data_IF_777347345235
#
_entry.id   IF_777347345235
#
_cell.length_a   1.000
_cell.length_b   1.000
_cell.length_c   1.000
_cell.angle_alpha   90.00
_cell.angle_beta   90.00
_cell.angle_gamma   90.00
#
_symmetry.space_group_name_H-M   'P 1'
#
loop_
_entity.id
_entity.type
_entity.pdbx_description
1 polymer ?
#
# COMPACT_ATOMS: atom_id res chain seq x y z
N UNK A 1 0.34 -17.09 -14.62
CA UNK A 1 1.84 -16.35 -14.83
C UNK A 1 1.71 -15.53 -12.89
N UNK A 2 0.46 -15.24 -12.37
CA UNK A 2 0.05 -14.98 -11.07
C UNK A 2 0.36 -15.63 -9.79
N UNK A 3 -0.03 -16.87 -9.85
CA UNK A 3 0.07 -18.03 -8.51
C UNK A 3 1.12 -17.76 -7.98
N UNK A 4 2.04 -17.75 -8.70
CA UNK A 4 3.56 -18.63 -8.15
C UNK A 4 4.25 -17.49 -7.11
N UNK A 5 3.23 -16.21 -7.16
CA UNK A 5 4.22 -15.24 -6.58
C UNK A 5 3.39 -15.24 -5.05
N UNK A 6 2.68 -15.59 -5.02
CA UNK A 6 1.83 -15.97 -3.45
C UNK A 6 2.04 -16.50 -2.34
N UNK A 7 3.00 -17.65 -3.20
CA UNK A 7 3.27 -18.57 -1.96
C UNK A 7 4.89 -18.05 -1.82
N UNK A 8 5.45 -17.38 -2.78
CA UNK A 8 6.84 -16.55 -2.21
C UNK A 8 7.11 -15.50 -1.46
N UNK A 9 5.64 -15.05 -1.26
CA UNK A 9 5.77 -13.35 -1.00
C UNK A 9 4.43 -13.19 -0.55
N UNK A 10 3.75 -12.47 0.69
CA UNK A 10 2.89 -12.16 1.05
C UNK A 10 2.88 -10.63 1.96
N UNK A 11 1.91 -9.96 1.68
CA UNK A 11 1.37 -8.82 2.50
C UNK A 11 0.79 -9.07 3.78
N UNK A 12 1.70 -8.72 5.06
CA UNK A 12 0.84 -9.09 5.83
C UNK A 12 -0.41 -8.32 6.84
N UNK A 13 0.64 -7.06 6.79
CA UNK A 13 -0.35 -5.78 7.20
C UNK A 13 0.19 -4.44 6.38
N UNK A 14 -0.20 -3.68 6.85
CA UNK A 14 -0.11 -2.47 7.20
C UNK A 14 -0.58 -1.69 8.01
N UNK A 15 0.29 -1.00 9.07
CA UNK A 15 -0.04 -0.64 10.22
C UNK A 15 0.40 0.96 10.21
N UNK A 16 0.78 1.48 11.48
CA UNK A 16 1.18 2.85 11.25
C UNK A 16 0.89 3.65 10.74
N UNK A 17 -0.69 3.68 10.13
CA UNK A 17 -1.00 4.68 8.95
C UNK A 17 -1.10 6.01 10.06
N UNK A 18 -0.98 6.77 9.01
CA UNK A 18 -1.16 8.25 9.28
C UNK A 18 -1.55 8.92 8.12
N UNK A 19 -2.55 10.01 8.07
CA UNK A 19 -2.87 10.80 7.21
C UNK A 19 -2.22 11.60 7.19
N UNK A 20 -1.32 12.47 5.74
CA UNK A 20 -0.89 13.95 5.94
C UNK A 20 -1.70 15.08 5.77
N UNK A 21 -1.93 16.20 6.08
CA UNK A 21 -2.49 17.64 6.31
C UNK A 21 -2.57 17.59 4.64
N UNK A 22 -3.97 17.46 3.94
CA UNK A 22 -4.05 18.46 2.40
C UNK A 22 -4.69 19.36 2.49
N UNK A 23 -4.96 19.69 1.09
CA UNK A 23 -6.03 21.12 0.84
C UNK A 23 -6.90 20.52 0.07
N UNK A 24 -6.92 19.37 -0.69
CA UNK A 24 -7.59 18.72 -1.62
C UNK A 24 -8.78 17.92 -1.20
N UNK A 25 -9.78 17.95 -1.26
CA UNK A 25 -10.50 16.77 -0.17
C UNK A 25 -10.58 15.50 -1.34
N UNK A 26 -10.56 15.29 -1.89
CA UNK A 26 -10.74 14.10 -2.55
C UNK A 26 -9.39 12.93 -2.96
N UNK A 27 -8.40 14.04 -2.43
CA UNK A 27 -7.18 13.32 -2.18
C UNK A 27 -6.61 13.46 -1.09
N UNK A 28 -6.22 12.07 -0.80
CA UNK A 28 -5.89 12.02 0.54
C UNK A 28 -4.64 10.93 0.72
N UNK A 29 -3.21 11.79 1.27
CA UNK A 29 -1.79 10.95 1.37
C UNK A 29 -1.88 10.46 2.65
N UNK A 30 -0.86 9.68 2.69
CA UNK A 30 -0.44 8.50 3.55
C UNK A 30 1.06 8.27 3.95
N UNK A 31 1.31 7.99 5.23
CA UNK A 31 2.68 7.03 5.40
C UNK A 31 2.32 5.94 6.05
N UNK A 32 2.81 5.12 6.42
CA UNK A 32 2.58 3.84 6.53
C UNK A 32 3.63 2.89 6.51
N UNK A 33 3.54 1.77 7.42
CA UNK A 33 4.34 0.56 7.19
C UNK A 33 3.84 -0.66 6.66
N UNK A 34 4.24 -1.05 5.87
CA UNK A 34 3.84 -2.45 5.53
C UNK A 34 4.78 -3.68 6.02
N UNK A 35 4.17 -4.34 6.29
CA UNK A 35 4.72 -5.89 6.76
C UNK A 35 4.55 -6.88 5.67
N UNK A 36 5.91 -7.13 5.19
CA UNK A 36 5.36 -8.36 3.84
C UNK A 36 6.80 -9.69 4.02
N UNK A 37 6.15 -10.65 4.38
CA UNK A 37 6.38 -11.38 4.35
C UNK A 37 7.22 -12.58 3.25
N UNK A 38 8.63 -12.64 3.02
CA UNK A 38 9.01 -12.90 1.46
C UNK A 38 10.08 -14.29 2.15
N UNK A 39 9.92 -15.32 1.67
CA UNK A 39 10.79 -16.09 1.84
C UNK A 39 10.98 -16.64 2.68
N UNK A 40 9.66 -16.66 3.82
CA UNK A 40 9.86 -16.62 5.48
C UNK A 40 10.47 -15.76 6.36
N UNK A 41 10.79 -14.76 5.54
CA UNK A 41 11.64 -13.62 6.45
C UNK A 41 10.32 -12.54 6.14
N UNK A 42 10.02 -11.56 7.66
CA UNK A 42 9.19 -10.55 7.97
C UNK A 42 10.32 -9.12 7.63
N UNK A 43 9.92 -8.59 6.52
CA UNK A 43 10.55 -7.00 6.50
C UNK A 43 9.03 -5.97 6.45
N UNK A 44 9.76 -4.87 6.80
CA UNK A 44 9.16 -3.70 7.25
C UNK A 44 9.42 -2.88 6.07
N UNK A 45 8.75 -2.38 5.57
CA UNK A 45 8.89 -1.11 4.95
C UNK A 45 8.66 -0.28 4.59
N UNK A 46 9.29 1.13 4.69
CA UNK A 46 8.35 2.33 5.29
C UNK A 46 7.51 2.53 3.87
N UNK A 47 6.09 3.20 3.73
CA UNK A 47 5.62 3.87 2.18
C UNK A 47 4.75 4.64 2.55
N UNK A 48 4.54 5.58 1.08
CA UNK A 48 3.91 6.30 1.11
C UNK A 48 2.83 6.48 0.11
N UNK A 49 1.85 6.59 -0.05
CA UNK A 49 0.48 6.45 -0.89
C UNK A 49 -0.54 7.22 -0.63
N UNK A 50 -1.02 7.48 -2.11
CA UNK A 50 -2.12 8.65 -2.30
C UNK A 50 -3.26 7.55 -2.67
N UNK A 51 -4.31 8.17 -2.11
CA UNK A 51 -6.01 7.12 -2.47
C UNK A 51 -6.57 8.62 -2.93
N UNK A 52 -7.02 8.66 -4.14
CA UNK A 52 -7.56 9.70 -4.85
C UNK A 52 -9.21 9.01 -5.46
N UNK A 53 -10.00 10.06 -5.27
CA UNK A 53 -11.34 9.49 -5.52
C UNK A 53 -11.68 10.50 -6.74
N UNK A 54 -11.86 10.26 -7.76
CA UNK A 54 -12.51 10.88 -9.18
C UNK A 54 -13.71 11.98 -8.83
N UNK A 55 -14.32 12.21 -9.84
CA UNK A 55 -15.97 12.73 -9.89
C UNK A 55 -16.81 11.95 -9.93
N UNK A 56 -16.30 10.87 -10.85
CA UNK A 56 -17.10 9.75 -10.81
C UNK A 56 -17.26 8.97 -9.61
N UNK A 57 -16.40 9.12 -8.95
CA UNK A 57 -16.28 8.16 -7.66
C UNK A 57 -15.34 7.15 -7.96
N UNK A 58 -14.93 7.32 -8.85
CA UNK A 58 -13.51 6.02 -9.12
C UNK A 58 -12.39 6.78 -8.47
N UNK A 59 -11.90 5.29 -7.63
CA UNK A 59 -10.97 5.12 -6.77
C UNK A 59 -9.81 5.15 -7.54
N UNK A 60 -8.94 5.65 -7.09
CA UNK A 60 -7.32 5.12 -7.47
C UNK A 60 -6.15 4.91 -6.30
N UNK A 61 -5.24 4.21 -6.32
CA UNK A 61 -4.77 3.84 -5.28
C UNK A 61 -3.18 3.92 -5.77
N UNK A 62 -1.87 5.14 -5.29
CA UNK A 62 -0.93 5.13 -5.83
C UNK A 62 0.20 5.18 -4.84
N UNK A 63 1.24 4.14 -5.38
CA UNK A 63 2.05 3.98 -4.19
C UNK A 63 3.53 4.88 -4.60
N UNK A 64 4.48 5.09 -4.06
CA UNK A 64 5.35 6.35 -3.78
C UNK A 64 6.48 4.95 -4.06
N UNK A 65 7.39 5.07 -5.03
CA UNK A 65 9.12 4.48 -4.99
C UNK A 65 9.10 3.62 -3.78
N UNK A 66 9.43 2.31 -3.63
CA UNK A 66 9.62 1.89 -2.58
C UNK A 66 11.12 1.72 -2.72
N UNK A 67 11.68 1.66 -1.39
CA UNK A 67 12.74 1.69 -0.97
C UNK A 67 13.63 1.39 -2.16
N UNK A 68 15.36 1.68 -2.53
CA UNK A 68 15.85 1.13 -3.46
C UNK A 68 16.43 -0.08 -3.65
N UNK A 69 16.73 -0.31 -2.19
CA UNK A 69 17.61 -1.24 -1.05
C UNK A 69 16.73 -2.74 -1.13
N UNK A 70 15.76 -2.88 -1.94
CA UNK A 70 14.88 -4.00 -1.25
C UNK A 70 16.13 -5.12 -2.27
N UNK A 71 16.00 -6.17 -1.59
CA UNK A 71 16.93 -7.45 -2.47
C UNK A 71 15.86 -8.75 -2.70
N UNK A 72 14.67 -7.95 -3.08
CA UNK A 72 13.45 -8.68 -3.32
C UNK A 72 12.76 -7.84 -4.73
N UNK A 73 11.65 -8.68 -5.34
CA UNK A 73 11.21 -8.67 -6.48
C UNK A 73 10.00 -7.15 -6.30
N UNK A 74 10.62 -6.08 -6.58
CA UNK A 74 9.52 -4.66 -6.37
C UNK A 74 8.49 -4.78 -6.53
N UNK A 75 8.32 -5.61 -8.37
CA UNK A 75 6.85 -5.36 -8.80
C UNK A 75 5.84 -6.08 -8.36
N UNK A 76 5.75 -7.59 -7.35
CA UNK A 76 4.99 -7.93 -7.10
C UNK A 76 4.39 -7.79 -5.35
N UNK A 77 5.47 -7.20 -4.59
CA UNK A 77 5.21 -6.08 -3.80
C UNK A 77 4.30 -5.16 -3.57
N UNK A 78 4.81 -4.37 -4.60
CA UNK A 78 4.15 -3.07 -5.13
C UNK A 78 2.90 -3.11 -5.28
N UNK A 79 2.31 -4.51 -6.25
CA UNK A 79 0.65 -5.04 -6.52
C UNK A 79 -0.15 -5.35 -5.21
N UNK A 80 0.95 -6.28 -4.79
CA UNK A 80 0.26 -6.71 -3.13
C UNK A 80 -0.38 -5.36 -2.21
N UNK A 81 1.11 -4.57 -1.93
CA UNK A 81 0.47 -3.47 -1.12
C UNK A 81 -0.42 -2.30 -1.56
N UNK A 82 -0.70 -2.30 -3.24
CA UNK A 82 -1.82 -1.57 -3.71
C UNK A 82 -3.15 -2.08 -3.56
N UNK A 83 -2.69 -4.09 -3.32
CA UNK A 83 -4.46 -4.57 -3.14
C UNK A 83 -4.82 -4.21 -2.16
N UNK A 84 -3.95 -4.47 -1.37
CA UNK A 84 -4.19 -4.01 -0.05
C UNK A 84 -4.57 -2.95 0.90
N UNK A 85 -3.96 -1.90 0.37
CA UNK A 85 -4.38 -0.39 0.53
C UNK A 85 -5.64 -0.39 -0.42
N UNK A 86 -6.31 -0.56 -1.87
CA UNK A 86 -7.51 -0.39 -2.20
C UNK A 86 -8.60 -1.35 -1.47
N UNK A 87 -8.42 -2.17 -0.90
CA UNK A 87 -9.45 -2.92 0.52
C UNK A 87 -9.67 -2.16 1.58
N UNK A 88 -8.40 -2.01 2.38
CA UNK A 88 -8.59 -0.84 3.25
C UNK A 88 -9.48 0.33 3.21
N UNK A 89 -9.13 0.72 1.52
CA UNK A 89 -9.67 2.26 1.33
C UNK A 89 -11.50 2.02 1.20
N UNK A 90 -11.62 0.99 0.28
CA UNK A 90 -12.72 0.02 0.33
C UNK A 90 -13.86 0.05 1.59
N UNK A 91 -13.21 -0.52 3.04
CA UNK A 91 -13.74 -1.27 4.07
C UNK A 91 -13.84 0.04 5.01
N UNK A 92 -13.72 1.16 4.36
CA UNK A 92 -13.14 2.16 5.67
C UNK A 92 -12.26 2.12 6.48
N UNK A 93 -11.30 1.62 6.54
CA UNK A 93 -10.54 1.37 7.38
C UNK A 93 -9.60 2.40 8.15
N UNK A 94 -8.98 2.72 6.07
CA UNK A 94 -7.86 4.20 6.75
C UNK A 94 -8.32 5.37 7.30
N UNK A 95 -7.30 5.38 8.06
CA UNK A 95 -7.58 6.98 9.22
C UNK A 95 -8.14 8.33 8.08
N UNK A 96 -9.57 8.70 8.94
CA UNK A 96 -10.43 9.55 8.16
C UNK A 96 -9.72 11.37 8.55
N UNK A 97 -8.92 11.54 9.89
CA UNK A 97 -8.47 12.57 10.59
C UNK A 97 -7.32 12.09 11.65
#
# INVERSE_FOLDING_TARGET
MSLEFNYIMKVLEINSIQKEDGYIYYIHHYKAVAKVEVLSSIISIPISFTVETNPLGIRTVDLDPLPAKLDYPVIPITKAIKALIDKMAQEGTLPQV
#
